data_IF_923303966835
#
_entry.id   IF_923303966835
#
_cell.length_a   1.000
_cell.length_b   1.000
_cell.length_c   1.000
_cell.angle_alpha   90.00
_cell.angle_beta   90.00
_cell.angle_gamma   90.00
#
_symmetry.space_group_name_H-M   'P 1'
#
loop_
_entity.id
_entity.type
_entity.pdbx_description
1 polymer ?
#
# COMPACT_ATOMS: atom_id res chain seq x y z
N UNK A 1 27.14 3.32 13.91
CA UNK A 1 26.63 3.91 13.14
C UNK A 1 25.35 3.53 12.50
N UNK A 2 26.22 2.31 11.06
CA UNK A 2 25.49 1.14 10.65
C UNK A 2 24.54 0.55 11.21
N UNK A 3 25.57 -0.01 12.23
CA UNK A 3 24.67 -1.54 13.03
C UNK A 3 22.72 -0.40 13.78
N UNK A 4 22.93 0.74 14.08
CA UNK A 4 22.04 1.06 14.97
C UNK A 4 20.93 1.78 13.56
N UNK A 5 21.10 2.18 12.92
CA UNK A 5 20.15 2.40 11.19
C UNK A 5 19.61 1.34 11.09
N UNK A 6 20.18 -0.08 10.88
CA UNK A 6 19.87 -1.44 10.18
C UNK A 6 18.74 -1.85 11.11
N UNK A 7 18.93 -2.03 12.13
CA UNK A 7 18.33 -2.42 13.44
C UNK A 7 16.74 -1.79 13.82
N UNK A 8 17.05 -0.27 13.82
CA UNK A 8 15.90 0.83 13.81
C UNK A 8 14.69 0.30 12.66
N UNK A 9 15.43 0.45 11.10
CA UNK A 9 14.46 0.11 9.63
C UNK A 9 13.99 -1.24 9.75
N UNK A 10 14.23 -2.25 10.86
CA UNK A 10 14.20 -3.65 10.97
C UNK A 10 12.45 -3.74 11.93
N UNK A 11 13.13 -2.81 12.67
CA UNK A 11 12.15 -3.17 13.88
C UNK A 11 10.84 -2.24 13.50
N UNK A 12 11.33 -0.94 12.99
CA UNK A 12 9.77 -0.25 11.84
C UNK A 12 9.31 -1.12 10.81
N UNK A 13 9.48 -1.58 9.89
CA UNK A 13 9.75 -2.58 8.99
C UNK A 13 8.69 -3.90 9.62
N UNK A 14 8.92 -4.08 10.48
CA UNK A 14 8.47 -5.62 11.78
C UNK A 14 6.94 -5.07 11.98
N UNK A 15 6.88 -3.51 12.48
CA UNK A 15 6.11 -2.96 13.02
C UNK A 15 5.08 -2.79 12.13
N UNK A 16 5.07 -1.83 11.21
CA UNK A 16 4.37 -1.72 9.99
C UNK A 16 3.49 -2.87 9.34
N UNK A 17 4.30 -3.83 9.27
CA UNK A 17 4.13 -5.11 8.12
C UNK A 17 2.16 -5.40 8.82
N UNK A 18 1.89 -5.17 10.16
CA UNK A 18 0.82 -6.18 11.16
C UNK A 18 -0.48 -4.85 10.84
N UNK A 19 0.15 -3.67 11.71
CA UNK A 19 -0.75 -2.57 11.38
C UNK A 19 -0.83 -1.78 10.34
N UNK A 20 -0.74 -2.07 9.30
CA UNK A 20 -1.00 -1.86 7.68
C UNK A 20 -2.27 -2.41 7.54
N UNK A 21 -2.20 -3.30 7.48
CA UNK A 21 -3.75 -4.35 7.65
C UNK A 21 -4.96 -3.88 8.63
N UNK A 22 -4.93 -3.08 9.04
CA UNK A 22 -5.65 -2.26 10.05
C UNK A 22 -6.01 -1.07 9.80
N UNK A 23 -5.34 -0.51 8.89
CA UNK A 23 -5.14 0.75 8.42
C UNK A 23 -6.06 0.33 6.81
N UNK A 24 -6.05 -0.73 6.43
CA UNK A 24 -6.47 -0.86 4.74
C UNK A 24 -8.01 -1.25 5.12
N UNK A 25 -8.58 -1.65 6.44
CA UNK A 25 -9.97 -1.71 6.97
C UNK A 25 -10.71 0.17 7.59
N UNK A 26 -11.10 0.40 6.79
CA UNK A 26 -11.98 1.99 7.82
C UNK A 26 -12.87 1.40 8.66
N UNK A 27 -12.63 2.18 10.00
CA UNK A 27 -13.32 2.22 10.63
C UNK A 27 -14.81 1.65 11.02
N UNK A 28 -15.44 2.27 9.77
CA UNK A 28 -16.92 1.92 9.52
C UNK A 28 -16.90 1.31 8.31
N UNK A 29 -15.68 0.52 7.68
CA UNK A 29 -15.90 -0.34 6.27
C UNK A 29 -15.68 -1.60 6.53
N UNK A 30 -16.27 -2.18 5.42
CA UNK A 30 -16.31 -3.72 5.24
C UNK A 30 -15.00 -4.62 5.78
N UNK A 31 -14.67 -5.53 6.18
CA UNK A 31 -13.85 -5.94 6.66
C UNK A 31 -13.13 -6.88 5.61
N UNK A 32 -11.56 -6.76 5.19
CA UNK A 32 -11.47 -7.33 4.02
C UNK A 32 -11.94 -8.83 3.47
N UNK A 33 -12.17 -8.88 2.48
CA UNK A 33 -12.38 -10.03 1.96
C UNK A 33 -11.83 -10.58 0.40
N UNK A 34 -11.11 -11.51 0.73
CA UNK A 34 -10.78 -12.71 1.76
C UNK A 34 -9.79 -12.02 3.18
N UNK A 35 -10.54 -12.20 4.28
CA UNK A 35 -9.60 -11.64 5.55
C UNK A 35 -7.76 -12.00 5.06
N UNK A 36 -7.10 -11.44 5.39
CA UNK A 36 -5.71 -10.80 5.55
C UNK A 36 -4.79 -11.36 6.55
N UNK A 37 -4.02 -12.93 6.29
CA UNK A 37 -3.05 -13.08 7.60
C UNK A 37 -2.05 -11.99 7.27
N UNK A 38 -2.16 -11.48 9.06
CA UNK A 38 -0.42 -10.68 9.30
C UNK A 38 0.70 -11.37 9.23
N UNK A 39 0.95 -12.97 9.13
CA UNK A 39 2.12 -13.39 9.10
C UNK A 39 2.01 -14.33 7.66
N UNK A 40 1.23 -14.45 7.01
CA UNK A 40 1.46 -15.30 5.55
C UNK A 40 1.00 -14.03 4.56
N UNK A 41 1.92 -14.33 3.56
CA UNK A 41 1.96 -13.18 2.24
C UNK A 41 1.15 -13.46 1.07
N UNK A 42 1.08 -14.82 1.19
CA UNK A 42 0.38 -15.78 -0.42
C UNK A 42 -0.38 -14.77 -0.50
N UNK A 43 -1.51 -14.53 -0.32
CA UNK A 43 -2.35 -13.98 -0.66
C UNK A 43 -2.69 -12.71 -0.69
N UNK A 44 -1.78 -11.89 -0.70
CA UNK A 44 -1.51 -9.61 -0.57
C UNK A 44 -1.08 -9.64 -1.84
N UNK A 45 -0.77 -8.28 -1.84
CA UNK A 45 -0.19 -8.14 -3.39
C UNK A 45 -1.39 -7.94 -4.41
N UNK A 46 -0.98 -8.52 -5.74
CA UNK A 46 -1.76 -8.33 -6.66
C UNK A 46 -2.72 -9.33 -6.67
N UNK A 47 -2.61 -10.64 -5.73
CA UNK A 47 -3.40 -11.56 -5.41
C UNK A 47 -4.73 -11.39 -4.64
N UNK A 48 -4.94 -10.06 -3.94
CA UNK A 48 -6.34 -9.65 -3.45
C UNK A 48 -6.63 -8.46 -3.93
N UNK A 49 -7.95 -8.26 -4.28
CA UNK A 49 -8.09 -7.31 -4.67
C UNK A 49 -8.33 -5.85 -3.97
N UNK A 50 -8.11 -5.52 -2.85
CA UNK A 50 -7.63 -3.85 -2.06
C UNK A 50 -6.47 -4.13 -2.11
N UNK A 51 -5.45 -5.03 -2.03
CA UNK A 51 -4.03 -4.90 -2.27
C UNK A 51 -3.33 -4.75 -3.37
N UNK A 52 -4.10 -5.02 -4.10
CA UNK A 52 -4.05 -5.29 -5.81
C UNK A 52 -4.15 -4.33 -6.13
N UNK A 53 -4.98 -3.46 -5.56
CA UNK A 53 -5.62 -1.79 -6.43
C UNK A 53 -4.65 -0.82 -5.82
N UNK A 54 -4.62 -0.98 -4.39
CA UNK A 54 -3.38 -0.06 -4.40
C UNK A 54 -2.11 -0.33 -4.63
N UNK A 55 -1.80 -1.09 -4.99
CA UNK A 55 0.06 -1.35 -5.85
C UNK A 55 -0.30 -1.18 -6.92
N UNK A 56 -1.90 -1.59 -7.84
CA UNK A 56 -1.33 -0.94 -9.03
C UNK A 56 -1.23 0.23 -9.75
N UNK A 57 -0.10 0.64 -10.57
CA UNK A 57 0.04 1.99 -10.89
C UNK A 57 -0.82 2.65 -11.36
N UNK A 58 -0.91 4.05 -10.84
CA UNK A 58 -1.79 5.16 -11.01
C UNK A 58 -2.44 5.49 -12.36
N UNK A 59 -1.44 5.07 -13.44
CA UNK A 59 -1.84 4.76 -14.82
C UNK A 59 -3.07 3.54 -15.69
N UNK A 60 -2.50 2.71 -14.91
CA UNK A 60 -3.44 1.37 -14.90
C UNK A 60 -5.07 1.54 -14.19
N UNK A 61 -5.72 0.78 -15.32
CA UNK A 61 -7.40 0.86 -14.44
C UNK A 61 -7.43 -1.19 -13.32
N UNK A 62 -7.52 -0.78 -12.52
CA UNK A 62 -7.58 -1.87 -11.66
C UNK A 62 -8.69 -2.64 -12.10
N UNK A 63 -9.69 -2.40 -12.42
CA UNK A 63 -11.11 -2.68 -12.61
C UNK A 63 -11.11 -3.59 -13.76
N UNK A 64 -9.85 -3.75 -14.72
CA UNK A 64 -9.62 -4.26 -15.92
C UNK A 64 -9.17 -5.60 -15.99
N UNK A 65 -10.03 -7.20 -15.78
CA UNK A 65 -9.48 -8.07 -15.62
C UNK A 65 -8.31 -8.58 -16.38
N UNK A 66 -8.35 -8.15 -17.59
CA UNK A 66 -6.81 -8.03 -18.33
C UNK A 66 -5.52 -7.46 -17.34
N UNK A 67 -5.63 -6.77 -16.87
CA UNK A 67 -4.57 -5.81 -16.26
C UNK A 67 -4.23 -6.72 -14.84
N UNK A 68 -5.17 -6.91 -14.13
CA UNK A 68 -4.96 -7.68 -12.68
C UNK A 68 -4.72 -9.07 -13.39
N UNK A 69 -4.85 -9.98 -14.77
CA UNK A 69 -4.42 -11.10 -15.01
C UNK A 69 -2.87 -10.66 -15.23
N UNK A 70 -2.57 -9.83 -15.91
CA UNK A 70 -1.20 -9.41 -15.92
C UNK A 70 -0.57 -8.70 -15.17
N UNK A 71 -0.61 -8.38 -14.16
CA UNK A 71 -0.06 -8.08 -12.91
C UNK A 71 0.23 -8.90 -11.81
N UNK A 72 -1.04 -9.80 -11.94
CA UNK A 72 -0.75 -11.53 -11.52
C UNK A 72 0.25 -11.94 -11.99
N UNK A 73 0.43 -11.83 -12.91
CA UNK A 73 1.17 -13.01 -14.16
C UNK A 73 2.76 -12.69 -14.53
N UNK A 74 2.55 -10.97 -13.70
CA UNK A 74 3.91 -10.72 -13.83
C UNK A 74 4.08 -10.47 -15.27
N UNK A 75 3.16 -10.45 -16.02
CA UNK A 75 3.40 -9.98 -17.57
C UNK A 75 3.80 -8.51 -17.77
N UNK A 76 3.11 -8.01 -16.78
CA UNK A 76 3.60 -6.18 -16.80
C UNK A 76 4.46 -6.10 -15.42
N UNK A 77 5.62 -6.09 -15.43
CA UNK A 77 6.58 -5.60 -15.05
C UNK A 77 6.48 -4.11 -14.52
N UNK A 78 6.14 -3.31 -13.62
CA UNK A 78 5.62 -2.26 -12.89
C UNK A 78 6.96 -1.82 -12.30
N UNK A 79 7.72 -0.82 -13.19
CA UNK A 79 9.21 -0.27 -12.95
C UNK A 79 9.02 0.60 -11.84
N UNK A 80 9.97 1.43 -11.20
CA UNK A 80 10.42 2.13 -10.24
C UNK A 80 9.60 3.67 -10.16
N UNK A 81 9.43 4.04 -11.37
CA UNK A 81 8.93 5.25 -11.85
C UNK A 81 7.73 5.28 -12.01
N UNK A 82 6.54 3.88 -11.76
CA UNK A 82 5.08 3.74 -11.63
C UNK A 82 4.84 3.93 -10.34
N UNK A 83 4.30 5.18 -10.14
CA UNK A 83 3.47 5.24 -8.88
C UNK A 83 2.35 4.28 -8.54
N UNK A 84 2.49 3.76 -7.55
CA UNK A 84 1.34 2.77 -6.97
C UNK A 84 -0.46 4.26 -6.78
N UNK A 85 -1.35 3.52 -6.51
CA UNK A 85 -2.22 4.20 -6.59
C UNK A 85 -2.00 5.11 -5.10
N UNK A 86 -1.95 4.19 -3.96
CA UNK A 86 -2.18 3.90 -2.91
C UNK A 86 -1.49 5.47 -2.22
N UNK A 87 -0.08 5.95 -3.18
CA UNK A 87 0.60 7.64 -3.14
C UNK A 87 -0.56 8.34 -3.13
N UNK A 88 -1.74 8.51 -4.01
CA UNK A 88 -2.33 9.76 -4.27
C UNK A 88 -3.74 9.87 -2.76
N UNK A 89 -3.73 11.10 -3.02
CA UNK A 89 -4.93 11.69 -2.07
C UNK A 89 -6.55 10.47 -2.50
N UNK A 90 -7.03 10.08 -1.82
CA UNK A 90 -8.07 9.22 -1.77
C UNK A 90 -8.11 8.60 -2.90
N UNK A 91 -6.83 7.31 -3.31
CA UNK A 91 -6.62 7.01 -4.47
C UNK A 91 -7.49 7.05 -5.33
N UNK A 92 -6.86 8.70 -6.14
CA UNK A 92 -7.49 8.97 -7.28
C UNK A 92 -5.78 10.20 -7.85
N UNK A 93 -6.16 9.22 -9.29
CA UNK A 93 -5.26 9.85 -9.90
C UNK A 93 -5.49 11.18 -11.07
N UNK A 94 -4.97 11.74 -11.39
CA UNK A 94 -5.38 13.46 -12.40
C UNK A 94 -4.32 13.60 -13.35
N UNK A 95 -4.32 12.51 -14.75
CA UNK A 95 -3.48 12.27 -15.98
C UNK A 95 -3.35 13.49 -16.03
N UNK A 96 -4.40 14.80 -16.29
CA UNK A 96 -3.90 16.26 -16.40
C UNK A 96 -2.75 16.66 -15.74
N UNK A 97 -2.97 16.57 -14.34
CA UNK A 97 -1.95 17.26 -13.35
C UNK A 97 -1.70 15.72 -12.52
N UNK A 98 -0.53 15.15 -13.10
CA UNK A 98 0.17 14.32 -11.88
C UNK A 98 0.41 14.42 -11.17
N UNK A 99 0.61 15.60 -10.16
CA UNK A 99 1.14 16.18 -8.89
C UNK A 99 0.26 16.31 -7.95
N UNK A 100 -1.19 16.31 -8.42
CA UNK A 100 -2.47 16.45 -7.75
C UNK A 100 -2.80 15.31 -6.84
N UNK A 101 -2.53 15.37 -5.17
CA UNK A 101 -2.62 14.82 -4.32
C UNK A 101 -1.79 13.49 -4.21
N UNK A 102 -0.25 13.40 -5.00
CA UNK A 102 0.70 13.18 -4.71
C UNK A 102 1.59 12.95 -3.27
N UNK A 103 1.31 11.77 -2.76
CA UNK A 103 2.27 11.47 -1.18
C UNK A 103 1.64 12.21 -0.31
N UNK A 104 -0.42 12.18 -0.72
CA UNK A 104 -1.49 13.06 0.60
C UNK A 104 -2.25 11.46 0.83
N UNK A 105 -2.12 10.56 0.42
CA UNK A 105 -2.67 9.44 1.19
C UNK A 105 -3.00 9.42 2.60
N UNK A 106 -3.70 9.20 3.29
CA UNK A 106 -3.70 8.83 4.41
C UNK A 106 -2.89 7.71 5.03
N UNK A 107 -2.56 6.54 3.99
CA UNK A 107 -1.99 5.49 4.54
C UNK A 107 -0.24 6.06 5.11
N UNK A 108 0.31 7.22 4.32
CA UNK A 108 1.21 7.78 4.44
C UNK A 108 1.62 8.54 5.49
N UNK A 109 0.51 9.20 5.95
CA UNK A 109 0.52 9.50 6.92
C UNK A 109 0.52 8.69 8.31
N UNK A 110 -0.28 8.09 8.84
CA UNK A 110 -0.43 7.01 9.13
C UNK A 110 0.90 6.50 9.68
N UNK A 111 1.46 5.75 8.43
CA UNK A 111 3.18 4.85 8.46
C UNK A 111 3.82 6.12 8.74
N UNK A 112 3.57 7.47 8.22
CA UNK A 112 5.15 8.30 8.96
C UNK A 112 4.61 8.45 10.93
N UNK A 113 3.02 8.63 11.21
CA UNK A 113 2.99 8.71 12.33
C UNK A 113 3.19 7.82 13.21
N UNK A 114 3.09 6.23 12.39
CA UNK A 114 3.83 5.43 12.87
C UNK A 114 5.49 4.85 13.59
N UNK A 115 6.27 5.35 12.69
CA UNK A 115 7.62 5.58 12.69
C UNK A 115 8.61 6.38 13.63
N UNK A 116 8.01 7.69 13.59
CA UNK A 116 8.27 8.94 14.07
C UNK A 116 7.82 9.52 15.45
N UNK A 117 6.18 9.07 15.79
CA UNK A 117 5.70 9.80 16.34
C UNK A 117 5.27 8.62 17.71
N UNK A 118 5.25 7.30 17.57
CA UNK A 118 5.04 5.99 18.23
C UNK A 118 3.81 5.33 17.53
N UNK A 119 3.76 3.68 17.61
CA UNK A 119 2.91 2.93 17.14
C UNK A 119 1.47 3.28 17.97
N UNK A 120 1.51 3.68 19.27
CA UNK A 120 0.34 4.55 20.05
C UNK A 120 -0.53 5.83 19.10
N UNK A 121 -0.02 6.62 18.44
CA UNK A 121 -0.21 7.88 18.02
C UNK A 121 -1.00 7.47 16.70
N UNK A 122 -2.80 7.93 17.50
CA UNK A 122 -3.57 7.48 16.76
C UNK A 122 -3.69 9.03 15.82
#
# INVERSE_FOLDING_TARGET
LQKGAASARADDTKSLKGTVLDWLVPANGAPLNPPLSRNVKVNHGFNHERTGFLLCPAELDWNDEQIKKQLRGKEIVVAGSNWPIFVYQNEKFDPECPWKGLFRNQLLILAYKHIFTSPSSV
#
